data_IF_406370726588
#
_entry.id   IF_406370726588
#
_cell.length_a   1.000
_cell.length_b   1.000
_cell.length_c   1.000
_cell.angle_alpha   90.00
_cell.angle_beta   90.00
_cell.angle_gamma   90.00
#
_symmetry.space_group_name_H-M   'P 1'
#
loop_
_entity.id
_entity.type
_entity.pdbx_description
1 polymer ?
#
# COMPACT_ATOMS: atom_id res chain seq x y z
N UNK A 1 30.58 -4.71 20.23
CA UNK A 1 30.48 -5.51 21.03
C UNK A 1 29.59 -6.49 20.30
N UNK A 2 29.91 -7.97 20.65
CA UNK A 2 28.99 -9.27 20.31
C UNK A 2 28.39 -9.17 20.93
N UNK A 3 26.68 -9.99 20.96
CA UNK A 3 25.65 -10.47 21.86
C UNK A 3 25.73 -11.77 20.95
N UNK A 4 25.97 -13.17 21.55
CA UNK A 4 24.91 -13.97 21.01
C UNK A 4 24.09 -14.91 22.14
N UNK A 5 22.98 -14.57 21.13
CA UNK A 5 21.65 -14.95 21.66
C UNK A 5 21.25 -16.24 21.33
N UNK A 6 21.35 -17.38 22.47
CA UNK A 6 20.97 -19.06 22.02
C UNK A 6 19.58 -19.12 21.71
N UNK A 7 18.78 -19.45 20.48
CA UNK A 7 17.78 -19.75 20.35
C UNK A 7 17.03 -20.97 20.23
N UNK A 8 16.21 -21.94 20.87
CA UNK A 8 15.77 -23.01 21.02
C UNK A 8 14.71 -23.08 19.76
N UNK A 9 15.61 -24.95 19.53
CA UNK A 9 14.91 -25.46 18.37
C UNK A 9 13.82 -24.77 17.44
N UNK A 10 12.73 -25.03 19.14
CA UNK A 10 11.52 -24.15 18.89
C UNK A 10 10.86 -23.58 20.07
N UNK A 11 10.61 -22.54 19.55
CA UNK A 11 10.58 -21.04 20.09
C UNK A 11 10.63 -19.79 19.29
N UNK A 12 10.67 -18.49 19.97
CA UNK A 12 10.67 -17.68 19.17
C UNK A 12 11.26 -16.84 20.47
N UNK A 13 12.61 -16.17 20.24
CA UNK A 13 13.14 -15.34 21.44
C UNK A 13 13.10 -13.44 21.13
N UNK A 14 13.00 -13.06 22.03
CA UNK A 14 12.85 -11.37 21.86
C UNK A 14 14.11 -10.62 21.90
N UNK A 15 14.39 -10.37 20.94
CA UNK A 15 15.54 -9.34 20.36
C UNK A 15 15.30 -8.02 20.40
N UNK A 16 15.55 -7.25 21.64
CA UNK A 16 15.40 -5.53 21.41
C UNK A 16 16.51 -4.84 21.84
N UNK A 17 17.11 -4.47 20.23
CA UNK A 17 18.69 -4.17 20.19
C UNK A 17 18.46 -2.07 20.51
N UNK A 18 18.78 -1.87 21.55
CA UNK A 18 18.68 -0.40 21.76
C UNK A 18 19.95 0.53 21.94
N UNK A 19 20.21 1.24 20.69
CA UNK A 19 21.30 1.86 20.95
C UNK A 19 21.24 3.22 21.65
N UNK A 20 22.14 3.58 23.07
CA UNK A 20 21.84 4.74 23.59
C UNK A 20 22.89 5.63 23.75
N UNK A 21 23.01 7.12 22.97
CA UNK A 21 23.87 7.86 23.45
C UNK A 21 24.65 7.78 25.27
N UNK A 22 25.93 8.03 25.70
CA UNK A 22 26.04 8.11 27.11
C UNK A 22 24.90 9.74 27.76
N UNK A 23 24.45 8.94 28.90
CA UNK A 23 24.06 9.79 29.86
C UNK A 23 22.29 9.68 29.96
N UNK A 24 21.59 8.54 29.53
CA UNK A 24 20.40 8.51 29.15
C UNK A 24 20.48 7.23 30.18
N UNK A 25 18.91 7.60 31.05
CA UNK A 25 18.61 6.26 32.09
C UNK A 25 17.90 5.42 31.09
N UNK A 26 18.31 3.78 31.38
CA UNK A 26 17.94 2.52 31.12
C UNK A 26 16.23 2.58 31.43
N UNK A 27 16.64 2.68 32.65
CA UNK A 27 14.87 2.65 33.21
C UNK A 27 13.64 3.11 32.60
N UNK A 28 14.21 4.50 32.13
CA UNK A 28 13.16 5.15 31.24
C UNK A 28 12.98 4.31 29.91
N UNK A 29 14.01 3.93 29.23
CA UNK A 29 13.37 3.14 27.75
C UNK A 29 13.24 1.57 28.48
N UNK A 30 13.29 1.02 29.66
CA UNK A 30 12.68 -0.02 29.91
C UNK A 30 11.31 -0.10 29.70
N UNK A 31 10.41 1.09 30.11
CA UNK A 31 9.53 1.38 29.89
C UNK A 31 8.78 1.22 28.51
N UNK A 32 9.51 1.63 27.63
CA UNK A 32 9.25 1.63 25.95
C UNK A 32 9.86 -0.31 25.78
N UNK A 33 10.19 -0.81 26.42
CA UNK A 33 10.29 -2.41 25.97
C UNK A 33 8.99 -3.35 26.71
N UNK A 34 8.57 -2.31 27.64
CA UNK A 34 6.58 -3.22 27.94
C UNK A 34 5.97 -2.65 26.65
N UNK A 35 6.29 -1.64 25.97
CA UNK A 35 5.30 -1.23 25.01
C UNK A 35 5.86 -1.57 23.47
N UNK A 36 6.65 -2.71 23.67
CA UNK A 36 7.46 -3.80 22.93
C UNK A 36 6.46 -5.29 22.84
N UNK A 37 6.46 -5.59 23.99
CA UNK A 37 5.93 -6.88 24.49
C UNK A 37 4.05 -6.73 24.02
N UNK A 38 3.62 -5.33 24.45
CA UNK A 38 2.23 -4.48 24.07
C UNK A 38 2.10 -4.89 22.23
N UNK A 39 2.98 -4.53 21.82
CA UNK A 39 3.71 -4.36 20.54
C UNK A 39 3.54 -6.27 19.91
N UNK A 40 3.82 -6.73 20.89
CA UNK A 40 4.16 -7.92 20.00
C UNK A 40 2.55 -8.92 20.24
N UNK A 41 1.89 -9.08 21.38
CA UNK A 41 0.92 -9.15 21.78
C UNK A 41 -0.51 -8.43 20.46
N UNK A 42 0.00 -7.46 20.57
CA UNK A 42 -0.87 -6.94 19.18
C UNK A 42 -0.96 -7.43 17.97
N UNK A 43 0.78 -7.47 17.73
CA UNK A 43 0.76 -8.49 16.19
C UNK A 43 0.73 -9.92 16.31
N UNK A 44 0.51 -10.64 17.27
CA UNK A 44 -0.20 -12.01 17.04
C UNK A 44 -1.69 -11.76 17.30
N UNK A 45 -2.11 -11.08 17.77
CA UNK A 45 -3.58 -10.82 17.32
C UNK A 45 -4.08 -9.79 16.33
N UNK A 46 -3.64 -9.34 15.26
CA UNK A 46 -3.11 -8.87 14.18
C UNK A 46 -3.39 -10.37 12.89
N UNK A 47 -2.20 -11.00 13.39
CA UNK A 47 -2.26 -11.88 12.49
C UNK A 47 -3.15 -13.23 12.44
N UNK A 48 -3.42 -13.20 14.04
CA UNK A 48 -4.75 -14.14 14.53
C UNK A 48 -5.99 -13.64 13.50
N UNK A 49 -6.39 -12.25 13.81
CA UNK A 49 -7.34 -11.97 12.60
C UNK A 49 -7.10 -12.23 11.59
N UNK A 50 -5.97 -11.67 11.10
CA UNK A 50 -5.75 -12.34 9.27
C UNK A 50 -6.21 -13.17 9.05
N UNK A 51 -6.23 -14.41 9.91
CA UNK A 51 -6.60 -15.94 9.71
C UNK A 51 -7.69 -16.12 9.60
N UNK A 52 -8.60 -15.69 10.82
CA UNK A 52 -9.93 -15.59 11.12
C UNK A 52 -10.89 -14.75 10.61
N UNK A 53 -10.25 -13.52 9.85
CA UNK A 53 -11.47 -12.39 9.55
C UNK A 53 -11.18 -12.77 7.75
N UNK A 54 -10.25 -12.98 7.24
CA UNK A 54 -9.90 -13.00 5.61
C UNK A 54 -10.01 -14.42 5.32
N UNK A 55 -9.54 -14.25 3.92
CA UNK A 55 -9.92 -15.35 2.46
C UNK A 55 -9.26 -16.62 3.18
N UNK A 56 -9.46 -17.69 3.77
CA UNK A 56 -8.69 -18.66 3.92
C UNK A 56 -8.49 -19.58 2.63
N UNK A 57 -7.35 -20.11 2.38
CA UNK A 57 -7.39 -20.66 1.13
C UNK A 57 -6.78 -22.06 1.60
N UNK A 58 -7.73 -22.99 1.50
CA UNK A 58 -7.29 -24.65 1.81
C UNK A 58 -7.01 -25.04 0.51
N UNK A 59 -5.73 -25.98 -0.08
CA UNK A 59 -5.27 -26.61 -0.69
C UNK A 59 -5.08 -28.25 -0.64
N UNK A 60 -4.98 -28.87 -1.65
CA UNK A 60 -4.28 -30.16 -0.87
C UNK A 60 -2.75 -30.06 -0.53
N UNK A 61 -2.06 -29.10 -1.16
CA UNK A 61 -0.71 -28.46 -0.74
C UNK A 61 -0.58 -27.53 0.61
N UNK A 62 -0.68 -28.06 1.61
CA UNK A 62 -0.42 -27.57 2.83
C UNK A 62 0.69 -26.58 2.96
N UNK A 63 2.13 -26.90 2.47
CA UNK A 63 2.92 -26.02 2.16
C UNK A 63 2.41 -24.36 1.54
N UNK A 64 1.92 -24.56 0.56
CA UNK A 64 1.24 -23.43 -0.26
C UNK A 64 0.84 -22.61 0.73
N UNK A 65 -0.57 -23.31 0.89
CA UNK A 65 -1.38 -22.84 2.54
C UNK A 65 -0.67 -22.03 3.46
N UNK A 66 0.40 -22.73 3.79
CA UNK A 66 1.50 -21.90 4.81
C UNK A 66 2.11 -21.00 4.65
N UNK A 67 2.69 -21.08 2.84
CA UNK A 67 3.48 -19.53 2.47
C UNK A 67 3.07 -18.23 2.37
N UNK A 68 1.08 -19.10 1.51
CA UNK A 68 0.27 -17.67 1.41
C UNK A 68 -0.37 -17.09 2.33
N UNK A 69 -0.39 -17.81 3.71
CA UNK A 69 -0.50 -17.46 4.46
C UNK A 69 0.76 -16.03 5.36
N UNK A 70 1.84 -16.76 5.13
CA UNK A 70 3.07 -16.17 5.63
C UNK A 70 2.94 -14.82 4.76
N UNK A 71 2.78 -15.05 3.74
CA UNK A 71 3.18 -13.38 2.36
C UNK A 71 2.20 -12.54 3.22
N UNK A 72 0.89 -13.05 3.46
CA UNK A 72 -0.52 -12.21 3.79
C UNK A 72 0.35 -11.54 5.03
N UNK A 73 0.55 -11.86 6.27
CA UNK A 73 0.99 -11.68 7.34
C UNK A 73 2.50 -10.68 7.09
N UNK A 74 2.94 -10.57 6.07
CA UNK A 74 4.63 -10.47 5.61
C UNK A 74 4.22 -8.62 4.91
N UNK A 75 2.97 -8.71 3.96
CA UNK A 75 2.31 -7.21 3.84
C UNK A 75 2.10 -6.42 4.62
N UNK A 76 1.31 -6.66 5.53
CA UNK A 76 1.14 -5.80 6.76
C UNK A 76 2.44 -5.89 7.92
N UNK A 77 3.70 -6.51 7.51
CA UNK A 77 4.89 -5.66 8.18
C UNK A 77 5.36 -4.70 7.27
N UNK A 78 5.26 -4.64 6.19
CA UNK A 78 5.84 -3.32 5.76
C UNK A 78 4.50 -1.78 5.76
N UNK A 79 3.69 -2.16 6.99
CA UNK A 79 2.19 -0.94 6.89
C UNK A 79 3.12 -0.07 7.84
N UNK A 80 3.60 1.11 7.50
CA UNK A 80 4.05 1.90 8.25
C UNK A 80 3.22 3.67 8.49
N UNK A 81 2.80 4.17 10.15
CA UNK A 81 2.26 4.83 10.51
C UNK A 81 3.33 6.10 10.28
N UNK A 82 3.77 7.00 9.51
CA UNK A 82 4.38 8.02 9.17
C UNK A 82 3.90 9.48 9.88
N UNK A 83 4.11 10.17 11.07
CA UNK A 83 3.67 11.48 11.58
C UNK A 83 3.33 12.69 10.41
N UNK A 84 2.39 13.38 10.50
CA UNK A 84 2.53 14.05 9.23
C UNK A 84 2.42 13.88 7.73
N UNK A 85 2.49 12.49 7.76
CA UNK A 85 2.48 11.83 6.08
C UNK A 85 1.68 10.91 6.48
N UNK A 86 1.06 9.96 6.96
CA UNK A 86 0.08 9.21 6.90
C UNK A 86 0.50 7.91 6.97
N UNK A 87 -0.79 7.02 6.48
CA UNK A 87 -0.22 5.58 6.55
C UNK A 87 0.50 5.25 5.17
N UNK A 88 1.06 3.96 4.79
CA UNK A 88 1.57 3.58 3.82
C UNK A 88 2.46 2.18 3.83
N UNK A 89 2.62 1.65 2.98
CA UNK A 89 3.18 0.87 2.81
C UNK A 89 4.90 0.66 2.01
N UNK A 90 5.62 0.60 2.75
CA UNK A 90 7.04 1.01 2.54
C UNK A 90 7.73 -0.73 1.31
N UNK A 91 8.66 0.13 0.61
CA UNK A 91 9.12 -0.68 -0.18
C UNK A 91 10.46 -1.50 0.27
N UNK A 92 10.39 -1.26 1.75
CA UNK A 92 11.24 -1.86 2.62
C UNK A 92 12.05 -1.17 3.77
N UNK A 93 12.81 -2.00 4.30
CA UNK A 93 13.40 -1.47 5.34
C UNK A 93 14.97 -1.53 5.45
N UNK A 94 15.09 -1.58 4.27
CA UNK A 94 16.99 -1.35 3.94
C UNK A 94 17.42 -0.58 3.80
N UNK A 95 19.20 -0.32 4.23
CA UNK A 95 19.74 1.02 3.93
C UNK A 95 19.70 0.62 1.95
N UNK A 96 19.82 1.46 1.02
CA UNK A 96 20.16 1.17 0.35
C UNK A 96 21.78 2.68 -0.03
N UNK A 97 22.61 2.22 -0.47
CA UNK A 97 23.89 3.11 -0.16
C UNK A 97 23.43 3.68 -0.58
N UNK A 98 23.90 5.09 -0.44
CA UNK A 98 23.94 6.20 -0.50
C UNK A 98 22.63 7.32 -0.85
N UNK A 99 21.62 6.85 0.01
CA UNK A 99 20.55 7.40 0.67
C UNK A 99 20.08 7.55 2.13
N UNK A 100 19.76 8.85 2.27
CA UNK A 100 19.81 9.41 3.48
C UNK A 100 18.33 8.95 4.42
N UNK A 101 17.36 8.44 3.03
CA UNK A 101 16.10 7.90 3.72
C UNK A 101 16.14 6.61 3.33
N UNK A 102 16.32 5.45 4.02
CA UNK A 102 16.32 4.15 4.55
C UNK A 102 15.51 3.31 3.77
N UNK A 103 13.64 4.31 4.76
CA UNK A 103 12.17 3.71 4.05
C UNK A 103 11.85 4.52 3.10
N UNK A 104 11.05 4.18 2.73
CA UNK A 104 10.16 5.03 1.52
C UNK A 104 9.13 4.30 0.93
N UNK A 105 8.37 4.71 0.79
CA UNK A 105 7.05 4.41 -0.23
C UNK A 105 7.16 4.73 -1.94
N UNK A 106 7.14 3.54 -2.95
CA UNK A 106 7.28 4.21 -3.94
C UNK A 106 5.83 3.51 -4.28
N UNK A 107 5.70 3.83 -5.25
CA UNK A 107 3.76 3.83 -5.73
C UNK A 107 3.61 2.38 -6.71
N UNK A 108 4.61 2.19 -7.44
CA UNK A 108 4.67 0.73 -7.93
C UNK A 108 4.89 -0.11 -7.19
N UNK A 109 5.12 -0.36 -6.24
CA UNK A 109 5.19 -1.41 -5.34
C UNK A 109 3.56 -1.58 -4.32
N UNK A 110 3.58 -0.06 -4.14
CA UNK A 110 2.54 0.19 -2.79
C UNK A 110 1.21 -0.57 -3.86
N UNK A 111 1.20 0.29 -5.06
CA UNK A 111 -0.10 -0.53 -6.02
C UNK A 111 -0.01 -1.99 -6.19
N UNK A 112 1.25 -2.58 -6.45
CA UNK A 112 1.16 -4.22 -6.94
C UNK A 112 1.07 -4.84 -5.34
N UNK A 113 1.37 -4.30 -4.30
CA UNK A 113 1.36 -4.31 -2.78
C UNK A 113 -0.52 -4.30 -2.48
N UNK A 114 -1.29 -3.61 -3.16
CA UNK A 114 -2.66 -3.22 -2.61
C UNK A 114 -3.31 -4.35 -3.60
N UNK A 115 -3.18 -4.33 -5.14
CA UNK A 115 -4.02 -5.43 -5.85
C UNK A 115 -3.50 -7.00 -4.86
N UNK A 116 -2.63 -7.36 -5.20
CA UNK A 116 -2.05 -8.62 -4.30
C UNK A 116 -2.64 -8.65 -2.83
N UNK A 117 -3.31 -7.39 -2.32
CA UNK A 117 -3.95 -7.43 -0.75
C UNK A 117 -5.48 -7.96 -0.96
N UNK A 118 -6.00 -6.95 -1.83
CA UNK A 118 -7.55 -6.84 -2.32
C UNK A 118 -7.43 -8.35 -3.16
N UNK A 119 -6.83 -9.48 -3.86
CA UNK A 119 -6.71 -10.20 -4.10
C UNK A 119 -6.66 -11.61 -3.10
N UNK A 120 -6.21 -11.13 -2.02
CA UNK A 120 -5.94 -11.99 -0.60
C UNK A 120 -7.25 -11.31 0.48
N UNK A 121 -8.11 -10.76 0.31
CA UNK A 121 -9.16 -10.14 1.08
C UNK A 121 -8.74 -9.46 1.93
N UNK A 122 -7.70 -8.21 1.99
CA UNK A 122 -7.09 -7.60 3.06
C UNK A 122 -7.51 -6.26 2.17
N UNK A 123 -8.62 -6.26 2.26
CA UNK A 123 -9.10 -4.80 1.60
C UNK A 123 -8.54 -3.17 2.05
N UNK A 124 -8.46 -3.43 3.54
CA UNK A 124 -7.77 -2.63 4.61
C UNK A 124 -6.62 -1.72 3.60
N UNK A 125 -5.82 -3.01 3.17
CA UNK A 125 -4.23 -2.57 2.42
C UNK A 125 -4.54 -1.60 1.15
N UNK A 126 -5.83 -2.01 0.15
CA UNK A 126 -6.20 -1.76 -0.61
C UNK A 126 -6.52 0.03 -0.58
N UNK A 127 -7.00 0.40 0.04
CA UNK A 127 -7.91 1.42 0.83
C UNK A 127 -7.01 2.62 1.15
N UNK A 128 -6.24 1.81 2.12
CA UNK A 128 -4.90 2.72 2.25
C UNK A 128 -3.90 3.54 1.68
N UNK A 129 -3.48 2.62 0.37
CA UNK A 129 -2.79 2.83 -1.06
C UNK A 129 -3.57 3.39 -1.18
N UNK A 130 -4.70 3.52 -1.75
CA UNK A 130 -5.58 4.29 -2.61
C UNK A 130 -5.59 5.51 -1.87
N UNK A 131 -6.09 6.10 -1.08
CA UNK A 131 -6.45 6.84 0.39
C UNK A 131 -5.62 8.09 0.22
N UNK A 132 -4.34 7.47 0.70
CA UNK A 132 -2.85 8.14 0.49
C UNK A 132 -2.07 8.16 -0.75
N UNK A 133 -2.20 7.71 -1.71
CA UNK A 133 -2.16 8.22 -3.31
C UNK A 133 -2.90 9.61 -3.86
N UNK A 134 -4.00 9.39 -3.25
CA UNK A 134 -5.13 10.73 -3.73
C UNK A 134 -4.70 11.57 -2.65
N UNK A 135 -4.29 11.85 -1.81
CA UNK A 135 -4.11 12.76 -0.59
C UNK A 135 -2.63 13.53 -0.86
N UNK A 136 -2.11 13.24 -1.42
CA UNK A 136 -0.68 13.53 -1.88
C UNK A 136 -0.62 13.64 -3.61
N UNK A 137 -1.83 13.80 -4.56
CA UNK A 137 -1.48 14.14 -5.58
C UNK A 137 -1.59 15.73 -5.60
N UNK A 138 -0.21 15.93 -6.43
CA UNK A 138 0.12 16.73 -6.45
C UNK A 138 -1.33 18.13 -7.12
N UNK A 139 -1.06 19.55 -7.28
CA UNK A 139 -2.24 20.44 -7.46
C UNK A 139 -2.73 20.44 -8.91
N UNK A 140 -1.83 19.58 -9.68
CA UNK A 140 -1.83 19.19 -11.12
C UNK A 140 -2.51 17.91 -11.72
N UNK A 141 -2.28 17.46 -10.32
CA UNK A 141 -3.72 16.04 -10.78
C UNK A 141 -2.10 14.64 -11.03
N UNK A 142 -0.99 14.99 -10.58
CA UNK A 142 -0.21 13.77 -10.40
C UNK A 142 0.21 13.42 -9.53
N UNK A 143 0.17 12.09 -9.79
CA UNK A 143 0.67 10.95 -8.23
C UNK A 143 2.19 11.61 -7.87
N UNK A 144 2.49 11.13 -6.83
CA UNK A 144 4.02 11.17 -6.22
C UNK A 144 5.00 9.78 -7.10
N UNK A 145 6.04 9.54 -7.50
CA UNK A 145 6.53 7.89 -7.90
C UNK A 145 6.88 7.23 -6.26
N UNK A 146 7.25 8.51 -5.42
CA UNK A 146 7.98 7.81 -3.93
C UNK A 146 7.78 8.99 -3.15
N UNK A 147 7.43 8.46 -1.96
CA UNK A 147 7.38 9.49 -0.93
C UNK A 147 8.32 8.91 0.21
N UNK A 148 8.73 9.91 1.16
CA UNK A 148 9.32 9.19 2.40
C UNK A 148 9.19 9.48 3.86
N UNK A 149 9.41 9.28 4.66
CA UNK A 149 8.42 9.12 6.02
C UNK A 149 8.41 10.60 6.60
N UNK A 150 9.38 11.11 5.76
CA UNK A 150 9.54 13.10 6.37
C UNK A 150 8.56 13.93 5.84
N UNK A 151 8.09 13.29 4.98
CA UNK A 151 7.17 13.70 3.38
C UNK A 151 7.68 14.61 2.24
N UNK A 152 8.97 13.72 2.27
CA UNK A 152 9.56 14.50 0.86
C UNK A 152 9.01 13.97 -0.15
N UNK A 153 8.83 14.09 -1.38
CA UNK A 153 8.45 13.21 -2.33
C UNK A 153 8.89 13.89 -3.88
N UNK A 154 8.76 13.14 -4.91
CA UNK A 154 9.17 12.74 -6.30
C UNK A 154 8.08 12.65 -7.04
N UNK A 155 8.16 13.64 -7.63
CA UNK A 155 7.21 13.18 -9.26
C UNK A 155 7.86 12.97 -10.21
N UNK A 156 7.94 11.41 -10.94
CA UNK A 156 7.89 11.27 -12.16
C UNK A 156 6.81 11.26 -13.55
N UNK A 157 7.73 10.55 -14.68
CA UNK A 157 6.30 10.84 -15.64
C UNK A 157 5.34 9.34 -15.60
N UNK A 158 3.78 9.80 -16.46
CA UNK A 158 2.81 9.16 -16.09
C UNK A 158 2.95 7.58 -15.47
N UNK A 159 3.60 7.12 -15.28
CA UNK A 159 3.46 5.39 -14.53
C UNK A 159 2.59 5.65 -13.21
N UNK A 160 3.06 6.60 -12.31
CA UNK A 160 2.16 6.24 -11.01
C UNK A 160 1.05 6.82 -11.03
N UNK A 161 0.44 7.97 -11.83
CA UNK A 161 -1.05 8.29 -12.24
C UNK A 161 -2.04 7.24 -12.56
N UNK A 162 -1.12 6.24 -13.66
CA UNK A 162 -2.10 5.18 -14.09
C UNK A 162 -2.33 4.23 -13.45
N UNK A 163 -0.91 3.91 -12.30
CA UNK A 163 -1.18 3.06 -11.36
C UNK A 163 -2.32 3.52 -10.23
N UNK A 164 -2.65 4.37 -9.99
CA UNK A 164 -3.20 4.88 -9.40
C UNK A 164 -4.55 4.78 -9.31
N UNK A 165 -4.94 4.84 -10.88
CA UNK A 165 -6.23 4.96 -11.72
C UNK A 165 -6.45 3.49 -11.68
N UNK A 166 -5.49 2.76 -11.78
CA UNK A 166 -5.81 1.01 -11.86
C UNK A 166 -6.14 0.81 -10.51
N UNK A 167 -5.91 1.19 -9.47
CA UNK A 167 -6.03 0.68 -8.17
C UNK A 167 -7.41 1.49 -7.91
N UNK A 168 -7.72 2.52 -7.99
CA UNK A 168 -9.29 2.89 -8.11
C UNK A 168 -10.54 2.04 -8.45
N UNK A 169 -10.26 1.57 -10.14
CA UNK A 169 -11.05 0.76 -10.59
C UNK A 169 -10.98 -0.68 -10.00
N UNK A 170 -9.74 -1.65 -9.62
CA UNK A 170 -9.85 -2.35 -9.12
C UNK A 170 -9.92 -2.43 -7.51
N UNK A 171 -10.27 -1.70 -6.86
CA UNK A 171 -10.19 -1.67 -5.76
C UNK A 171 -12.13 -1.35 -5.77
N UNK A 172 -12.53 -1.23 -6.38
CA UNK A 172 -14.33 -0.90 -6.33
C UNK A 172 -14.70 -2.21 -6.85
N UNK A 173 -13.81 -2.97 -7.92
CA UNK A 173 -14.37 -4.33 -8.30
C UNK A 173 -14.28 -5.33 -7.36
N UNK A 174 -13.09 -5.32 -6.21
CA UNK A 174 -13.11 -6.48 -5.39
C UNK A 174 -13.78 -6.41 -4.18
N UNK A 175 -14.35 -4.78 -3.89
CA UNK A 175 -14.64 -4.48 -2.39
C UNK A 175 -16.27 -3.95 -2.60
N UNK A 176 -16.84 -3.74 -3.73
CA UNK A 176 -18.00 -2.90 -3.83
C UNK A 176 -18.41 -1.53 -3.08
N UNK A 177 -16.89 -1.24 -2.57
CA UNK A 177 -17.28 0.12 -1.57
C UNK A 177 -17.52 1.21 -2.17
N UNK A 178 -18.51 1.22 -3.38
CA UNK A 178 -19.02 3.16 -3.66
C UNK A 178 -18.33 3.98 -3.01
N UNK A 179 -18.02 4.18 -1.83
CA UNK A 179 -18.90 5.25 -0.95
C UNK A 179 -17.46 5.75 -1.15
N UNK A 180 -16.13 4.88 -0.85
CA UNK A 180 -15.02 5.00 -0.35
C UNK A 180 -14.27 5.81 -2.20
N UNK A 181 -14.82 5.22 -3.38
CA UNK A 181 -14.66 5.11 -4.35
C UNK A 181 -15.13 7.02 -4.80
N UNK A 182 -16.29 7.15 -4.64
CA UNK A 182 -16.98 8.92 -4.99
C UNK A 182 -16.12 9.71 -3.76
N UNK A 183 -15.93 8.90 -2.91
CA UNK A 183 -15.17 10.61 -1.85
C UNK A 183 -13.89 10.61 -2.62
N UNK A 184 -13.28 9.91 -3.33
CA UNK A 184 -11.97 10.37 -3.71
C UNK A 184 -12.01 10.39 -5.67
N UNK A 185 -13.14 10.58 -6.04
CA UNK A 185 -13.48 10.99 -7.31
C UNK A 185 -13.07 12.40 -7.73
N UNK A 186 -13.25 13.51 -6.84
CA UNK A 186 -12.24 14.51 -7.68
C UNK A 186 -11.06 14.40 -7.67
N UNK A 187 -10.06 13.35 -7.20
CA UNK A 187 -8.64 13.03 -7.26
C UNK A 187 -8.72 12.33 -8.50
N UNK A 188 -9.44 11.43 -9.02
CA UNK A 188 -9.55 10.62 -9.87
C UNK A 188 -9.23 11.25 -11.17
N UNK A 189 -10.54 12.59 -11.58
CA UNK A 189 -11.03 13.66 -12.21
C UNK A 189 -9.67 14.30 -12.78
N UNK A 190 -8.76 14.52 -11.22
CA UNK A 190 -7.80 15.93 -11.64
C UNK A 190 -6.82 14.82 -12.18
N UNK A 191 -6.65 13.34 -11.66
CA UNK A 191 -5.28 12.33 -12.34
C UNK A 191 -5.68 12.03 -13.69
N UNK A 192 -7.22 11.92 -14.35
CA UNK A 192 -7.39 12.06 -16.05
C UNK A 192 -7.06 13.21 -16.61
N UNK A 193 -7.54 14.00 -16.03
CA UNK A 193 -7.06 15.57 -16.53
C UNK A 193 -5.70 15.90 -16.80
N UNK A 194 -4.87 15.34 -15.95
CA UNK A 194 -3.44 15.67 -16.20
C UNK A 194 -2.86 14.12 -16.97
N UNK A 195 -3.15 13.06 -16.95
CA UNK A 195 -3.42 12.06 -17.80
C UNK A 195 -2.44 12.21 -19.39
N UNK A 196 -1.24 12.14 -19.14
CA UNK A 196 -0.63 12.06 -20.41
C UNK A 196 -0.52 11.39 -21.23
N UNK A 197 -1.74 11.39 -22.00
CA UNK A 197 -2.23 10.54 -23.35
C UNK A 197 -0.79 9.16 -23.14
N UNK A 198 -1.54 7.99 -23.17
CA UNK A 198 -0.01 7.32 -23.28
C UNK A 198 -0.21 6.42 -23.77
N UNK A 199 -0.71 6.10 -24.93
CA UNK A 199 -1.18 4.75 -25.28
C UNK A 199 -1.16 3.32 -26.14
N UNK A 200 -0.15 3.12 -24.66
CA UNK A 200 -0.14 1.93 -24.57
C UNK A 200 -1.06 0.90 -24.07
N UNK A 201 -0.61 -0.34 -23.54
CA UNK A 201 -2.01 -1.63 -23.62
C UNK A 201 -2.53 -1.33 -22.14
N UNK A 202 -2.28 -0.79 -21.29
CA UNK A 202 -1.87 -0.67 -19.65
C UNK A 202 -3.16 0.41 -19.60
N UNK A 203 -2.54 1.57 -20.46
CA UNK A 203 -3.34 2.82 -20.13
C UNK A 203 -4.99 2.65 -20.72
N UNK A 204 -5.11 1.81 -21.89
CA UNK A 204 -6.41 1.41 -22.87
C UNK A 204 -7.29 0.66 -21.46
N UNK A 205 -6.27 -0.58 -20.67
CA UNK A 205 -6.98 -1.50 -19.77
C UNK A 205 -7.67 -0.68 -18.85
N UNK A 206 -6.95 0.41 -18.19
CA UNK A 206 -7.58 1.01 -17.28
C UNK A 206 -8.71 2.30 -17.98
N UNK A 207 -8.53 2.82 -18.93
CA UNK A 207 -9.68 3.66 -19.31
C UNK A 207 -11.04 2.63 -19.44
N UNK A 208 -10.88 1.52 -19.94
CA UNK A 208 -11.85 0.79 -19.83
C UNK A 208 -12.54 0.24 -18.69
N UNK A 209 -11.47 0.28 -17.74
CA UNK A 209 -11.99 -0.31 -16.46
C UNK A 209 -12.84 0.78 -15.76
N UNK A 210 -12.20 2.29 -15.59
CA UNK A 210 -12.71 3.60 -15.18
C UNK A 210 -14.16 3.69 -16.10
N UNK A 211 -14.73 3.21 -16.88
CA UNK A 211 -15.83 3.79 -17.76
C UNK A 211 -16.91 2.85 -16.65
N UNK A 212 -16.61 1.97 -16.58
CA UNK A 212 -17.55 0.99 -15.36
C UNK A 212 -17.70 1.86 -14.02
N UNK A 213 -16.25 1.94 -13.80
CA UNK A 213 -15.88 2.44 -12.34
C UNK A 213 -17.19 4.01 -12.32
N UNK A 214 -17.05 4.65 -13.08
CA UNK A 214 -17.62 6.10 -13.39
C UNK A 214 -18.67 5.51 -13.03
N UNK A 215 -19.86 4.65 -13.85
CA UNK A 215 -20.81 4.53 -14.08
C UNK A 215 -21.71 3.83 -13.03
N UNK A 216 -20.81 3.21 -11.81
CA UNK A 216 -20.92 2.38 -10.82
C UNK A 216 -20.99 3.42 -9.17
N UNK A 217 -20.08 4.78 -9.81
CA UNK A 217 -20.31 5.35 -8.27
C UNK A 217 -20.87 6.56 -8.78
N UNK A 218 -22.11 6.88 -10.24
CA UNK A 218 -22.53 7.25 -10.65
C UNK A 218 -22.50 9.24 -11.01
N UNK A 219 -21.24 8.80 -11.79
CA UNK A 219 -20.30 9.73 -12.51
C UNK A 219 -20.21 9.85 -14.28
N UNK A 220 -21.64 9.42 -14.33
CA UNK A 220 -22.02 9.38 -16.47
C UNK A 220 -21.55 10.34 -16.97
N UNK A 221 -21.89 11.31 -16.45
CA UNK A 221 -20.30 12.19 -17.36
C UNK A 221 -19.28 12.01 -17.90
N UNK A 222 -18.70 11.71 -16.34
CA UNK A 222 -17.07 10.99 -17.15
C UNK A 222 -17.44 10.07 -17.78
N UNK A 223 -18.26 8.84 -17.14
CA UNK A 223 -17.94 7.62 -18.28
C UNK A 223 -18.12 8.16 -19.56
N UNK A 224 -19.11 8.65 -20.07
CA UNK A 224 -19.31 8.95 -21.38
C UNK A 224 -18.24 9.41 -21.95
N UNK A 225 -17.50 10.55 -20.86
CA UNK A 225 -16.48 11.19 -21.61
C UNK A 225 -15.49 10.05 -21.99
N UNK A 226 -14.82 8.90 -20.92
CA UNK A 226 -14.33 7.95 -21.23
C UNK A 226 -14.15 6.99 -22.40
N UNK A 227 -15.81 6.55 -23.01
CA UNK A 227 -16.02 5.86 -23.61
C UNK A 227 -16.00 6.33 -25.17
N UNK A 228 -16.24 7.71 -25.23
CA UNK A 228 -15.56 7.93 -26.55
C UNK A 228 -14.91 8.34 -27.43
N UNK A 229 -13.63 8.31 -26.12
CA UNK A 229 -12.29 8.29 -26.39
C UNK A 229 -11.01 7.37 -27.34
N UNK A 230 -12.18 5.99 -26.74
CA UNK A 230 -11.59 4.95 -27.49
C UNK A 230 -11.58 4.62 -29.00
N UNK A 231 -12.71 5.52 -29.73
CA UNK A 231 -12.72 5.27 -31.31
C UNK A 231 -11.82 5.69 -32.05
N UNK A 232 -11.27 6.60 -31.75
CA UNK A 232 -10.28 7.37 -33.01
C UNK A 232 -8.85 7.19 -33.20
N UNK A 233 -8.17 6.00 -33.73
CA UNK A 233 -6.94 6.11 -34.63
C UNK A 233 -7.00 4.80 -35.35
N UNK A 234 -7.65 4.37 -36.25
CA UNK A 234 -7.65 3.67 -37.32
C UNK A 234 -8.33 4.43 -38.67
N UNK A 235 -7.47 5.56 -39.02
CA UNK A 235 -7.56 5.80 -40.97
C UNK A 235 -5.51 5.65 -40.88
#
# INVERSE_FOLDING_TARGET
>A
MRAIVPVPAAGSVRLAVVGLPAGIDPARRLRSVGRAAAAVGARRAAADRLRTDGLVVETPDAEYDRRLALARLRLRSYRVEAPGVGRLVVAGYGRLAGEEDCVRFRVRDGVRTALAALAAGDFDIGREVLTFLGRHQDAGGRIPEWCTTTGRMGHAAGEPTVLYLLLVARYLAWTGDRRTVRGEWARVERALEWWPETGGPLSQAVLAELVHTAEEVGETATARRLGSGGGGSAE
#
